data_IF_592165953737
#
_entry.id   IF_592165953737
#
_cell.length_a   1.000
_cell.length_b   1.000
_cell.length_c   1.000
_cell.angle_alpha   90.00
_cell.angle_beta   90.00
_cell.angle_gamma   90.00
#
_symmetry.space_group_name_H-M   'P 1'
#
loop_
_entity.id
_entity.type
_entity.pdbx_description
1 polymer ?
#
# COMPACT_ATOMS: atom_id res chain seq x y z
N UNK A 1 7.79 -14.43 -17.64
CA UNK A 1 6.57 -13.71 -17.01
C UNK A 1 5.29 -15.02 -17.94
N UNK A 2 4.75 -15.19 -16.97
CA UNK A 2 3.66 -15.95 -17.80
C UNK A 2 2.60 -14.87 -18.31
N UNK A 3 1.83 -15.36 -19.54
CA UNK A 3 0.87 -15.00 -19.97
C UNK A 3 -0.20 -14.10 -19.60
N UNK A 4 -0.40 -13.33 -18.81
CA UNK A 4 -1.29 -12.55 -18.19
C UNK A 4 -1.28 -11.23 -18.75
N UNK A 5 -2.80 -10.91 -18.63
CA UNK A 5 -3.11 -9.41 -19.23
C UNK A 5 -2.95 -8.78 -18.05
N UNK A 6 -2.36 -7.58 -18.54
CA UNK A 6 -2.22 -6.62 -17.29
C UNK A 6 -3.60 -6.74 -16.20
N UNK A 7 -4.49 -6.30 -16.79
CA UNK A 7 -5.66 -6.42 -15.62
C UNK A 7 -5.38 -7.99 -14.68
N UNK A 8 -5.33 -9.21 -15.29
CA UNK A 8 -5.13 -10.60 -14.40
C UNK A 8 -3.67 -9.62 -13.43
N UNK A 9 -2.55 -9.57 -14.10
CA UNK A 9 -1.62 -9.34 -13.43
C UNK A 9 -1.67 -8.70 -11.94
N UNK A 10 -2.24 -7.00 -12.22
CA UNK A 10 -2.50 -6.61 -11.32
C UNK A 10 -3.59 -6.89 -10.40
N UNK A 11 -4.65 -8.01 -10.39
CA UNK A 11 -5.43 -8.11 -9.93
C UNK A 11 -4.97 -9.71 -8.99
N UNK A 12 -3.89 -10.13 -9.56
CA UNK A 12 -3.19 -10.58 -9.16
C UNK A 12 -2.07 -10.70 -7.79
N UNK A 13 -1.68 -9.26 -7.95
CA UNK A 13 -0.84 -8.51 -7.14
C UNK A 13 -1.63 -7.90 -5.41
N UNK A 14 -3.12 -7.87 -6.35
CA UNK A 14 -3.63 -7.02 -5.26
C UNK A 14 -4.39 -8.36 -4.48
N UNK A 15 -4.61 -9.60 -4.57
CA UNK A 15 -5.68 -10.63 -4.39
C UNK A 15 -3.89 -11.55 -3.52
N UNK A 16 -2.58 -11.06 -4.03
CA UNK A 16 -1.44 -11.98 -3.16
C UNK A 16 -1.17 -11.16 -2.14
N UNK A 17 -0.98 -9.86 -2.17
CA UNK A 17 -0.71 -8.81 -1.12
C UNK A 17 -1.17 -9.00 0.47
N UNK A 18 -0.46 -9.62 1.61
CA UNK A 18 -0.55 -9.50 2.44
C UNK A 18 -0.78 -8.70 3.58
N UNK A 19 -1.31 -8.31 4.01
CA UNK A 19 -1.18 -7.15 5.56
C UNK A 19 -0.63 -8.16 6.74
N UNK A 20 0.49 -8.33 6.92
CA UNK A 20 1.23 -9.10 7.84
C UNK A 20 1.03 -8.25 9.06
N UNK A 21 1.17 -6.68 9.15
CA UNK A 21 0.75 -5.99 10.61
C UNK A 21 -0.08 -4.77 10.45
N UNK A 22 -1.18 -4.62 11.40
CA UNK A 22 -2.05 -3.60 11.12
C UNK A 22 -1.75 -2.51 12.02
N UNK A 23 -1.66 -0.94 11.77
CA UNK A 23 -1.01 -0.19 13.34
C UNK A 23 -2.65 -0.81 14.07
N UNK A 24 -2.05 -0.43 15.38
CA UNK A 24 -3.01 -0.44 16.71
C UNK A 24 -3.55 0.81 17.10
N UNK A 25 -3.74 1.94 16.67
CA UNK A 25 -4.13 3.21 16.56
C UNK A 25 -4.98 3.38 15.49
N UNK A 26 -6.36 3.85 15.97
CA UNK A 26 -7.44 4.55 16.09
C UNK A 26 -7.35 4.59 14.39
N UNK A 27 -7.94 4.23 13.16
CA UNK A 27 -8.72 4.49 12.76
C UNK A 27 -10.43 5.36 13.35
N UNK A 28 -9.95 6.85 13.19
CA UNK A 28 -11.31 7.33 13.80
C UNK A 28 -11.73 9.01 13.13
N UNK A 29 -12.67 8.55 11.55
CA UNK A 29 -13.12 9.42 11.13
C UNK A 29 -12.61 11.09 11.02
N UNK A 30 -11.76 10.96 10.18
CA UNK A 30 -11.18 12.56 10.35
C UNK A 30 -9.44 12.34 9.40
N UNK A 31 -8.48 13.21 9.96
CA UNK A 31 -7.04 13.40 9.01
C UNK A 31 -6.58 12.08 9.71
N UNK A 32 -5.96 11.55 9.05
CA UNK A 32 -4.67 10.34 9.79
C UNK A 32 -3.66 9.91 8.50
N UNK A 33 -2.22 9.41 9.28
CA UNK A 33 -1.60 9.55 8.89
C UNK A 33 -1.16 7.94 9.11
N UNK A 34 -0.93 7.42 8.12
CA UNK A 34 -0.89 5.93 7.97
C UNK A 34 0.24 5.17 7.64
N UNK A 35 1.63 5.31 8.55
CA UNK A 35 2.84 4.94 8.17
C UNK A 35 3.12 3.19 7.67
N UNK A 36 3.89 2.83 6.47
CA UNK A 36 3.80 1.30 6.10
C UNK A 36 5.17 1.34 5.93
N UNK A 37 5.53 -0.01 6.06
CA UNK A 37 6.79 -0.45 5.80
C UNK A 37 5.88 -1.92 4.49
N UNK A 38 6.62 -1.72 3.33
CA UNK A 38 6.07 -2.86 1.88
C UNK A 38 7.05 -3.58 2.00
N UNK A 39 7.35 -4.65 2.00
CA UNK A 39 8.37 -5.63 1.26
C UNK A 39 8.23 -6.88 0.19
N UNK A 40 8.49 -6.65 -0.80
CA UNK A 40 8.30 -7.51 -2.12
C UNK A 40 9.92 -7.25 -2.89
N UNK A 41 9.78 -9.03 -3.71
CA UNK A 41 10.72 -9.26 -4.35
C UNK A 41 10.81 -7.66 -5.30
N UNK A 42 12.13 -8.05 -5.73
CA UNK A 42 12.14 -6.75 -6.77
C UNK A 42 11.04 -6.78 -8.40
N UNK A 43 11.02 -8.04 -8.54
CA UNK A 43 10.03 -8.42 -9.67
C UNK A 43 9.11 -10.00 -9.20
N UNK A 44 8.03 -10.18 -9.64
CA UNK A 44 6.90 -11.53 -9.43
C UNK A 44 8.32 -12.88 -9.67
N UNK A 45 7.58 -13.29 -8.41
CA UNK A 45 8.87 -14.89 -8.46
C UNK A 45 10.16 -15.25 -8.41
N UNK A 46 10.54 -13.51 -8.27
CA UNK A 46 12.36 -13.71 -8.11
C UNK A 46 12.40 -13.21 -6.70
N UNK A 47 12.54 -14.53 -5.85
CA UNK A 47 12.83 -14.13 -4.29
C UNK A 47 14.51 -13.87 -3.46
N UNK A 48 15.46 -13.52 -4.57
CA UNK A 48 16.58 -13.61 -4.56
C UNK A 48 16.71 -12.43 -3.80
N UNK A 49 16.11 -10.96 -3.86
CA UNK A 49 16.36 -9.63 -3.98
C UNK A 49 15.10 -8.97 -3.73
N UNK A 50 15.09 -8.28 -2.15
CA UNK A 50 14.21 -8.04 -1.81
C UNK A 50 14.03 -6.50 -1.97
N UNK A 51 12.95 -5.27 -1.89
CA UNK A 51 12.94 -4.66 -2.33
C UNK A 51 11.97 -3.82 -1.00
N UNK A 52 12.51 -3.26 -0.02
CA UNK A 52 11.64 -2.47 0.62
C UNK A 52 11.05 -0.68 0.13
N UNK A 53 10.08 -0.59 0.98
CA UNK A 53 9.29 0.40 0.12
C UNK A 53 8.91 1.27 1.54
N UNK A 54 9.16 2.14 2.40
CA UNK A 54 8.61 2.46 3.22
C UNK A 54 8.01 4.28 3.05
N UNK A 55 6.97 4.59 3.67
CA UNK A 55 6.47 5.92 3.34
C UNK A 55 4.84 6.42 4.21
N UNK A 56 4.13 7.37 4.49
CA UNK A 56 3.07 7.78 4.93
C UNK A 56 2.39 7.54 3.73
N UNK A 57 0.89 7.24 4.22
CA UNK A 57 -0.53 7.57 3.57
C UNK A 57 -1.17 8.53 4.21
N UNK A 58 -1.32 9.68 3.88
CA UNK A 58 -2.62 10.91 4.11
C UNK A 58 -4.12 10.13 4.16
N UNK A 59 -4.81 10.33 4.45
CA UNK A 59 -6.26 9.89 4.65
C UNK A 59 -7.20 10.71 5.18
N UNK A 60 -7.59 11.45 4.59
CA UNK A 60 -8.46 12.71 4.56
C UNK A 60 -9.97 12.54 4.33
N UNK A 61 -10.72 13.76 4.88
CA UNK A 61 -12.56 13.32 4.71
C UNK A 61 -12.44 13.78 3.08
N UNK A 62 -12.99 13.79 2.09
CA UNK A 62 -13.03 14.38 1.23
C UNK A 62 -14.05 15.59 0.94
N UNK A 63 -13.17 16.98 1.22
CA UNK A 63 -13.92 17.92 1.22
C UNK A 63 -14.67 18.88 0.22
N UNK A 64 -14.30 18.03 -1.23
CA UNK A 64 -14.69 19.06 -2.73
C UNK A 64 -14.88 17.81 -3.57
N UNK A 65 -15.89 18.21 -4.44
CA UNK A 65 -16.18 17.56 -5.36
C UNK A 65 -16.03 17.60 -6.88
N UNK A 66 -15.11 17.90 -7.38
CA UNK A 66 -14.38 18.52 -8.91
C UNK A 66 -13.24 18.32 -9.39
N UNK A 67 -12.55 17.43 -9.72
CA UNK A 67 -10.95 16.89 -10.04
C UNK A 67 -11.12 15.45 -10.70
N UNK A 68 -10.60 15.74 -12.22
CA UNK A 68 -10.01 14.22 -12.75
C UNK A 68 -9.33 13.29 -11.27
N UNK A 69 -9.67 12.35 -11.08
CA UNK A 69 -8.86 11.19 -10.54
C UNK A 69 -7.69 11.20 -11.16
N UNK A 70 -6.45 11.77 -9.93
CA UNK A 70 -5.15 11.35 -9.93
C UNK A 70 -4.56 9.81 -10.53
N UNK A 71 -3.56 9.88 -11.34
CA UNK A 71 -3.06 8.43 -11.57
C UNK A 71 -1.93 7.93 -10.49
N UNK A 72 -1.78 6.69 -10.52
CA UNK A 72 -0.36 6.23 -9.45
C UNK A 72 0.29 6.91 -9.93
N UNK A 73 1.12 7.44 -10.56
CA UNK A 73 2.40 8.30 -10.86
C UNK A 73 2.24 9.64 -10.14
N UNK A 74 1.04 10.16 -10.22
CA UNK A 74 0.63 11.84 -9.85
C UNK A 74 0.78 11.35 -8.02
N UNK A 75 -0.14 10.05 -7.76
CA UNK A 75 -0.54 9.69 -6.65
C UNK A 75 0.43 10.02 -5.17
N UNK A 76 1.60 8.95 -5.66
CA UNK A 76 2.31 8.29 -5.05
C UNK A 76 3.94 8.39 -5.53
N UNK A 77 4.30 9.80 -6.68
CA UNK A 77 4.98 10.57 -7.14
C UNK A 77 6.72 9.57 -7.38
N UNK A 78 6.77 8.50 -6.86
CA UNK A 78 7.52 8.08 -7.22
C UNK A 78 7.64 7.26 -8.41
N UNK A 79 8.28 6.93 -9.70
CA UNK A 79 8.44 6.49 -10.95
C UNK A 79 9.09 5.36 -11.35
N UNK A 80 10.87 5.47 -10.70
CA UNK A 80 11.98 4.62 -11.04
C UNK A 80 11.87 3.27 -10.25
N UNK A 81 11.17 3.13 -9.13
CA UNK A 81 10.50 1.39 -8.80
C UNK A 81 9.40 1.22 -9.76
N UNK A 82 8.21 1.89 -10.24
CA UNK A 82 6.85 1.63 -10.12
C UNK A 82 6.85 1.30 -11.92
N UNK A 83 6.31 0.37 -12.25
CA UNK A 83 6.40 -0.24 -13.25
C UNK A 83 5.34 0.63 -14.14
N UNK A 84 5.85 0.97 -15.34
CA UNK A 84 5.00 1.36 -16.43
C UNK A 84 3.67 1.11 -16.82
N UNK A 85 3.36 -0.27 -16.53
CA UNK A 85 1.80 -0.44 -16.63
C UNK A 85 0.65 0.09 -15.83
N UNK A 86 1.45 0.72 -14.62
CA UNK A 86 0.44 1.08 -13.65
C UNK A 86 0.64 3.29 -14.05
N UNK A 87 1.53 3.55 -14.18
CA UNK A 87 2.33 4.86 -13.79
C UNK A 87 1.27 5.59 -14.24
N UNK A 88 0.79 5.58 -15.55
CA UNK A 88 -0.45 6.68 -16.18
C UNK A 88 -2.05 6.05 -15.86
N UNK A 89 -1.87 5.29 -15.00
CA UNK A 89 -3.48 4.41 -14.62
C UNK A 89 -4.08 4.99 -13.71
N UNK A 90 -5.32 5.75 -13.98
CA UNK A 90 -6.19 6.21 -13.16
C UNK A 90 -5.98 5.71 -11.70
N UNK A 91 -6.12 6.44 -10.44
CA UNK A 91 -6.51 5.45 -9.15
C UNK A 91 -7.73 5.78 -8.91
N UNK A 92 -8.29 4.65 -9.34
CA UNK A 92 -9.90 4.40 -8.62
C UNK A 92 -9.63 3.47 -7.51
N UNK A 93 -10.10 3.86 -6.30
CA UNK A 93 -10.54 2.80 -5.03
C UNK A 93 -11.90 3.11 -4.77
N UNK A 94 -12.72 1.69 -3.85
CA UNK A 94 -13.75 1.95 -3.14
C UNK A 94 -14.22 2.83 -2.36
N UNK A 95 -13.26 3.52 -1.77
CA UNK A 95 -13.44 4.90 -0.93
C UNK A 95 -13.33 6.15 -1.50
N UNK A 96 -12.59 6.41 -2.80
CA UNK A 96 -12.77 7.87 -3.65
C UNK A 96 -13.71 8.51 -2.94
N UNK A 97 -15.06 8.24 -3.19
CA UNK A 97 -15.99 8.98 -3.40
C UNK A 97 -15.95 9.86 -1.73
N UNK A 98 -15.25 9.24 -0.65
CA UNK A 98 -15.45 9.59 0.86
C UNK A 98 -14.06 10.15 1.37
N UNK A 99 -13.47 10.00 0.71
CA UNK A 99 -11.95 9.97 1.28
C UNK A 99 -10.97 10.48 0.11
N UNK A 100 -10.24 11.16 0.59
CA UNK A 100 -8.64 12.01 -0.65
C UNK A 100 -7.49 10.71 0.42
N UNK A 101 -6.19 10.86 -0.28
CA UNK A 101 -5.29 10.34 -0.03
C UNK A 101 -4.18 10.95 -0.50
N UNK A 102 -3.19 10.83 0.16
CA UNK A 102 -1.50 11.42 -0.33
C UNK A 102 -0.45 10.76 0.37
N UNK A 103 0.73 10.53 -0.60
CA UNK A 103 1.71 9.77 -0.16
C UNK A 103 2.54 10.66 0.31
N UNK A 104 3.18 10.57 1.37
CA UNK A 104 4.22 11.18 1.49
C UNK A 104 5.60 10.44 2.56
N UNK A 105 6.81 10.85 2.19
CA UNK A 105 8.17 10.66 2.60
C UNK A 105 8.31 9.21 2.46
N UNK A 106 8.33 8.69 1.15
CA UNK A 106 8.52 7.50 0.36
C UNK A 106 10.00 7.46 0.36
N UNK A 107 10.38 6.36 0.84
CA UNK A 107 11.98 5.75 0.90
C UNK A 107 11.82 4.39 0.54
N UNK A 108 13.17 3.87 -0.88
CA UNK A 108 13.30 2.49 -1.41
C UNK A 108 14.22 2.43 -1.14
N UNK A 109 14.64 1.07 -0.43
CA UNK A 109 15.69 0.10 0.06
C UNK A 109 15.74 -0.95 -0.95
N UNK A 110 17.03 -1.03 -1.07
CA UNK A 110 17.17 -2.26 -1.62
C UNK A 110 17.96 -3.45 -1.16
N UNK A 111 17.45 -4.78 -0.60
CA UNK A 111 17.92 -6.06 0.18
C UNK A 111 18.88 -7.03 -0.33
N UNK A 112 19.95 -7.52 -0.22
CA UNK A 112 20.29 -8.71 -0.45
C UNK A 112 19.77 -10.04 0.20
N UNK A 113 18.57 -10.75 0.04
CA UNK A 113 18.04 -11.65 0.61
C UNK A 113 16.53 -11.66 0.55
N UNK A 114 15.84 -13.12 0.94
CA UNK A 114 14.91 -13.11 0.73
C UNK A 114 13.48 -12.33 1.52
N UNK A 115 12.54 -12.09 0.91
CA UNK A 115 11.42 -11.21 1.82
C UNK A 115 10.81 -11.67 2.58
N UNK A 116 10.66 -12.94 3.13
CA UNK A 116 10.23 -13.34 4.11
C UNK A 116 11.22 -12.96 5.13
N UNK A 117 12.55 -13.33 5.35
CA UNK A 117 13.39 -13.27 6.35
C UNK A 117 13.46 -11.48 6.71
N UNK A 118 13.60 -10.64 5.11
CA UNK A 118 13.14 -8.99 6.12
C UNK A 118 12.30 -8.58 6.53
N UNK A 119 10.52 -9.27 6.56
CA UNK A 119 9.52 -9.37 6.87
C UNK A 119 9.67 -9.45 8.55
N UNK A 120 10.21 -10.65 8.62
CA UNK A 120 10.91 -11.03 9.50
C UNK A 120 11.67 -9.94 11.14
N UNK A 121 13.04 -9.38 10.33
CA UNK A 121 13.49 -8.68 10.57
C UNK A 121 13.18 -7.08 11.10
N UNK A 122 11.90 -6.74 9.95
CA UNK A 122 11.22 -5.68 10.09
C UNK A 122 10.36 -5.25 11.20
N UNK A 123 9.92 -6.55 11.53
CA UNK A 123 9.01 -7.12 12.80
C UNK A 123 9.31 -6.97 14.06
N UNK A 124 10.81 -7.39 13.98
CA UNK A 124 11.56 -7.56 15.02
C UNK A 124 11.94 -6.53 15.25
N UNK A 125 12.30 -5.27 14.53
CA UNK A 125 12.83 -3.57 14.31
C UNK A 125 11.68 -3.04 15.02
N UNK A 126 10.84 -3.10 14.60
CA UNK A 126 9.60 -2.48 15.25
C UNK A 126 8.94 -2.79 16.44
N UNK A 127 9.08 -4.24 16.82
CA UNK A 127 9.12 -4.58 18.54
C UNK A 127 9.57 -4.00 19.34
N UNK A 128 11.23 -4.00 18.79
CA UNK A 128 12.30 -3.54 19.61
C UNK A 128 11.69 -2.18 19.78
N UNK A 129 11.57 -1.16 19.10
CA UNK A 129 11.63 0.42 19.10
C UNK A 129 10.27 0.73 19.47
N UNK A 130 9.09 -0.33 19.86
CA UNK A 130 7.91 -0.30 20.20
C UNK A 130 7.51 0.82 19.50
N UNK A 131 7.25 0.20 18.24
CA UNK A 131 6.54 0.94 17.03
C UNK A 131 5.39 0.01 16.93
N UNK A 132 4.29 0.76 16.88
CA UNK A 132 3.26 0.13 17.26
C UNK A 132 1.98 0.49 16.13
N UNK A 133 2.13 1.67 15.70
CA UNK A 133 1.17 2.50 14.59
C UNK A 133 1.51 2.26 13.47
N UNK A 134 2.59 1.96 12.84
CA UNK A 134 3.20 1.26 11.31
C UNK A 134 2.84 -0.26 10.59
N UNK A 135 2.23 -0.39 9.59
CA UNK A 135 1.67 -1.31 9.14
C UNK A 135 3.18 -1.95 8.49
N UNK A 136 2.88 -3.18 8.33
CA UNK A 136 3.61 -4.20 7.63
C UNK A 136 2.77 -5.31 6.62
N UNK A 137 3.52 -5.09 5.19
CA UNK A 137 2.78 -5.37 3.73
C UNK A 137 3.75 -6.26 3.38
N UNK A 138 3.66 -7.32 3.15
CA UNK A 138 4.24 -8.51 1.96
C UNK A 138 3.20 -8.38 0.88
N UNK A 139 4.35 -7.67 -0.37
CA UNK A 139 3.88 -7.58 -1.85
C UNK A 139 4.39 -8.41 -2.72
N UNK A 140 4.00 -9.48 -3.33
CA UNK A 140 4.35 -10.04 -4.47
C UNK A 140 5.31 -9.75 -5.02
N UNK A 141 4.83 -7.96 -5.57
CA UNK A 141 6.33 -7.64 -6.75
C UNK A 141 5.93 -6.44 -6.10
N UNK A 142 7.08 -5.50 -5.95
CA UNK A 142 7.34 -4.44 -5.04
C UNK A 142 7.24 -3.34 -6.40
N UNK A 143 7.63 -3.35 -7.87
CA UNK A 143 7.21 -1.77 -8.83
C UNK A 143 5.41 -1.79 -8.81
N UNK A 144 4.68 -3.13 -8.16
CA UNK A 144 3.42 -2.89 -7.97
C UNK A 144 2.89 -2.32 -6.01
N UNK A 145 4.06 -1.84 -5.55
CA UNK A 145 3.79 -1.22 -4.22
C UNK A 145 2.54 -0.28 -4.10
N UNK A 146 1.73 0.78 -5.48
CA UNK A 146 1.40 1.13 -5.13
C UNK A 146 -0.29 0.11 -5.20
N UNK A 147 -0.35 -1.08 -6.08
CA UNK A 147 -1.65 -1.44 -5.82
C UNK A 147 -1.78 -2.62 -4.44
N UNK A 148 -0.62 -2.95 -4.03
CA UNK A 148 -0.42 -3.59 -3.09
C UNK A 148 -1.37 -2.40 -1.38
N UNK A 149 -0.68 -1.08 -1.83
CA UNK A 149 -0.95 -0.01 -1.17
C UNK A 149 -2.83 0.04 -1.28
N UNK A 150 -3.18 0.16 -2.24
CA UNK A 150 -4.66 0.15 -2.38
C UNK A 150 -5.29 -1.25 -2.06
N UNK A 151 -5.09 -2.52 -1.65
CA UNK A 151 -5.14 -3.18 -0.83
C UNK A 151 -4.70 -3.30 0.79
N UNK A 152 -4.00 -2.51 1.04
CA UNK A 152 -3.98 -2.15 2.29
C UNK A 152 -4.72 -1.46 3.47
N UNK A 153 -5.03 0.11 2.33
CA UNK A 153 -5.60 1.01 2.61
C UNK A 153 -7.35 0.64 2.36
N UNK A 154 -8.16 0.01 1.99
CA UNK A 154 -9.22 -1.07 1.44
C UNK A 154 -9.58 -1.33 2.67
N UNK A 155 -8.78 -2.15 3.07
CA UNK A 155 -8.71 -3.24 4.50
C UNK A 155 -8.97 -2.28 5.67
N UNK A 156 -8.09 -1.19 5.37
CA UNK A 156 -8.14 -0.56 7.05
C UNK A 156 -9.92 0.28 7.00
N UNK A 157 -9.95 0.88 5.66
CA UNK A 157 -11.40 1.17 5.44
C UNK A 157 -12.59 0.34 5.17
N UNK A 158 -12.20 -0.63 4.90
CA UNK A 158 -13.44 -1.81 5.19
C UNK A 158 -14.07 -2.04 6.58
N UNK A 159 -12.35 -2.18 7.54
CA UNK A 159 -13.13 -2.15 8.67
C UNK A 159 -13.58 -0.98 9.37
N UNK A 160 -13.12 0.18 9.07
CA UNK A 160 -13.78 0.95 10.14
C UNK A 160 -15.13 1.62 9.72
N UNK A 161 -15.57 1.04 8.57
CA UNK A 161 -17.01 2.02 7.49
C UNK A 161 -17.81 0.74 7.95
N UNK A 162 -17.79 -0.63 8.17
CA UNK A 162 -18.14 -1.62 8.63
C UNK A 162 -18.86 -1.70 10.00
N UNK A 163 -18.36 -1.38 10.61
CA UNK A 163 -18.91 -0.51 12.42
C UNK A 163 -19.24 0.65 12.64
N UNK A 164 -20.03 0.96 11.38
CA UNK A 164 -21.02 2.17 11.22
C UNK A 164 -22.24 1.52 11.80
N UNK A 165 -23.46 1.38 12.84
CA UNK A 165 -24.63 1.08 12.48
C UNK A 165 -25.62 2.28 12.34
N UNK A 166 -26.14 2.00 11.19
CA UNK A 166 -26.92 3.23 10.85
C UNK A 166 -27.10 3.61 9.13
N UNK A 167 -27.57 3.13 8.23
CA UNK A 167 -28.13 3.58 7.25
C UNK A 167 -29.53 2.69 7.10
N UNK A 168 -30.05 3.38 7.84
CA UNK A 168 -32.21 2.98 8.14
C UNK A 168 -32.58 4.12 6.66
#
# INVERSE_FOLDING_TARGET
MPEWSDQEFLRTVFDETRVIRTPLRGIIAGYHVLPYVLLGPAEYDRTSKTVEVRGRIRVSPRLVLGGNAPTYGEMFGERDLMDARIVARVFSFRYAGRVSLESEDLAIRRHEGDPGTQVERVLEELARREVIDTAVIASPDARFYPVSLDRFIREILDREFRDEPGGG
#
